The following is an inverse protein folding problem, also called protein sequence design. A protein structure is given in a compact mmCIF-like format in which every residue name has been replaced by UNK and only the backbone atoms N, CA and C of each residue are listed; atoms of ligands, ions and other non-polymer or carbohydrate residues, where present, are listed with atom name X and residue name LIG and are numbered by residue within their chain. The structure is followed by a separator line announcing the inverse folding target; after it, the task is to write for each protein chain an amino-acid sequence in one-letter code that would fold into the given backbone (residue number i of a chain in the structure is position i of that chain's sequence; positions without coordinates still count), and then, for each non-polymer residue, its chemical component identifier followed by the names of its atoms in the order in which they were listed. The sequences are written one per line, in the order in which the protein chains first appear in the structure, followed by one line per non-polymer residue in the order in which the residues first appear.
data_IF_539724695545
#
_entry.id   IF_539724695545
#
_cell.length_a   1.000
_cell.length_b   1.000
_cell.length_c   1.000
_cell.angle_alpha   90.00
_cell.angle_beta   90.00
_cell.angle_gamma   90.00
#
_symmetry.space_group_name_H-M   'P 1'
#
loop_
_entity.id
_entity.type
_entity.pdbx_description
1 polymer ?
#
# COMPACT_ATOMS: atom_id res chain seq x y z
N UNK A 1 17.50 -32.60 4.77
CA UNK A 1 17.00 -31.85 3.71
C UNK A 1 17.61 -31.14 2.47
N UNK A 2 18.03 -31.56 1.65
CA UNK A 2 19.57 -31.25 1.11
C UNK A 2 18.20 -30.00 0.05
N UNK A 3 18.45 -28.52 0.07
CA UNK A 3 17.90 -27.96 -0.96
C UNK A 3 18.11 -28.02 -2.62
N UNK A 4 17.57 -28.44 -3.08
CA UNK A 4 17.96 -28.81 -4.19
C UNK A 4 18.43 -27.49 -5.38
N UNK A 5 19.91 -27.20 -5.99
CA UNK A 5 20.03 -26.57 -6.44
C UNK A 5 19.38 -25.40 -7.74
N UNK A 6 18.03 -26.39 -8.57
CA UNK A 6 17.22 -25.86 -9.23
C UNK A 6 15.96 -24.94 -8.12
N UNK A 7 15.74 -25.24 -6.54
CA UNK A 7 14.86 -24.56 -5.96
C UNK A 7 15.70 -22.74 -5.94
N UNK A 8 16.74 -23.33 -5.23
CA UNK A 8 17.86 -21.72 -4.79
C UNK A 8 17.77 -21.04 -6.08
N UNK A 9 18.34 -21.62 -7.22
CA UNK A 9 18.34 -20.82 -8.75
C UNK A 9 16.80 -20.14 -9.13
N UNK A 10 15.36 -20.54 -8.74
CA UNK A 10 14.40 -20.20 -9.26
C UNK A 10 14.06 -19.10 -8.30
N UNK A 11 14.80 -19.23 -7.01
CA UNK A 11 14.22 -17.96 -5.84
C UNK A 11 14.96 -17.26 -6.35
N UNK A 12 16.13 -17.33 -6.39
CA UNK A 12 17.43 -15.93 -7.33
C UNK A 12 16.58 -15.56 -8.25
N UNK A 13 15.88 -16.04 -9.32
CA UNK A 13 15.12 -15.61 -10.34
C UNK A 13 14.23 -14.67 -10.17
N UNK A 14 13.64 -15.52 -9.41
CA UNK A 14 11.84 -14.87 -8.37
C UNK A 14 12.32 -13.02 -8.03
N UNK A 15 13.29 -13.37 -6.64
CA UNK A 15 13.59 -12.34 -5.86
C UNK A 15 14.43 -10.79 -6.78
N UNK A 16 14.70 -11.60 -8.19
CA UNK A 16 16.12 -10.37 -9.36
C UNK A 16 14.62 -9.83 -9.64
N UNK A 17 13.81 -10.90 -9.89
CA UNK A 17 12.54 -9.63 -11.09
C UNK A 17 11.80 -8.75 -10.23
N UNK A 18 11.69 -9.55 -8.86
CA UNK A 18 10.89 -8.77 -7.86
C UNK A 18 11.59 -7.28 -7.63
N UNK A 19 13.11 -7.32 -7.33
CA UNK A 19 13.88 -6.31 -7.13
C UNK A 19 13.86 -5.58 -8.16
N UNK A 20 13.98 -5.53 -9.31
CA UNK A 20 13.88 -4.62 -10.73
C UNK A 20 12.19 -4.17 -10.97
N UNK A 21 11.16 -4.96 -10.40
CA UNK A 21 9.86 -4.41 -9.82
C UNK A 21 10.03 -3.18 -8.84
N UNK A 22 10.63 -3.73 -7.94
CA UNK A 22 10.87 -2.62 -6.81
C UNK A 22 11.43 -1.23 -7.27
N UNK A 23 12.10 -1.39 -7.83
CA UNK A 23 13.34 -0.58 -8.77
C UNK A 23 12.01 0.27 -9.47
N UNK A 24 11.30 -0.14 -10.39
CA UNK A 24 10.77 0.52 -11.11
C UNK A 24 9.54 1.07 -10.82
N UNK A 25 9.11 1.03 -9.53
CA UNK A 25 8.43 1.04 -8.67
C UNK A 25 9.23 2.31 -7.71
N UNK A 26 9.84 2.29 -7.23
CA UNK A 26 10.82 3.73 -6.89
C UNK A 26 11.05 4.93 -7.89
N UNK A 27 11.27 4.19 -9.26
CA UNK A 27 11.27 5.51 -10.51
C UNK A 27 9.81 6.14 -10.20
N UNK A 28 8.82 5.40 -10.48
CA UNK A 28 7.34 5.75 -10.22
C UNK A 28 6.94 6.36 -9.15
N UNK A 29 7.67 6.50 -8.05
CA UNK A 29 7.29 7.24 -7.02
C UNK A 29 7.82 9.07 -7.01
N UNK A 30 9.27 8.91 -7.61
CA UNK A 30 9.70 9.84 -7.97
C UNK A 30 8.81 10.59 -9.19
N UNK A 31 8.26 10.17 -9.95
CA UNK A 31 8.26 10.51 -11.37
C UNK A 31 6.64 11.09 -10.21
N UNK A 32 5.55 10.67 -9.75
CA UNK A 32 4.60 11.13 -8.75
C UNK A 32 4.30 12.26 -8.08
N UNK A 33 5.72 12.28 -7.34
CA UNK A 33 6.22 12.81 -6.28
C UNK A 33 7.28 14.13 -7.08
N UNK A 34 6.83 14.58 -8.08
CA UNK A 34 7.70 15.79 -9.12
C UNK A 34 8.24 16.70 -8.19
N UNK A 35 9.51 16.98 -7.96
CA UNK A 35 9.96 18.16 -7.01
C UNK A 35 10.49 17.69 -5.43
N UNK A 36 10.59 16.55 -4.88
CA UNK A 36 11.04 16.38 -4.14
C UNK A 36 12.61 15.60 -4.21
N UNK A 37 13.16 15.86 -3.15
CA UNK A 37 14.67 15.66 -3.41
C UNK A 37 15.21 14.86 -2.46
N UNK A 38 15.11 13.75 -3.04
CA UNK A 38 15.24 12.73 -1.56
C UNK A 38 16.43 12.48 -1.32
N UNK A 39 17.40 13.45 -1.98
CA UNK A 39 19.03 13.20 -0.96
C UNK A 39 19.25 14.62 -0.47
N UNK A 40 18.25 15.99 -0.69
CA UNK A 40 18.21 16.52 -0.02
C UNK A 40 17.30 16.29 1.42
N UNK A 41 16.22 15.45 1.31
CA UNK A 41 15.22 15.62 2.27
C UNK A 41 15.77 14.13 3.43
N UNK A 42 16.52 13.47 2.49
CA UNK A 42 17.13 12.30 3.58
C UNK A 42 18.32 12.63 4.45
N UNK A 43 19.28 13.29 3.63
CA UNK A 43 20.86 13.69 3.61
C UNK A 43 21.04 14.84 4.45
N UNK A 44 20.35 16.58 3.29
CA UNK A 44 21.00 17.37 3.92
C UNK A 44 20.03 18.31 4.90
N UNK A 45 18.67 17.84 4.67
CA UNK A 45 17.71 18.38 5.88
C UNK A 45 17.64 16.93 7.28
N UNK A 46 17.55 15.95 7.07
CA UNK A 46 17.54 15.10 8.03
C UNK A 46 15.94 14.95 8.35
N UNK A 47 15.15 14.81 7.22
CA UNK A 47 14.02 14.85 7.00
C UNK A 47 13.25 13.94 7.53
N UNK A 48 13.07 13.11 9.09
CA UNK A 48 12.10 12.33 9.43
C UNK A 48 10.90 12.04 8.77
N UNK A 49 9.99 13.18 8.81
CA UNK A 49 8.58 13.15 7.97
C UNK A 49 8.65 12.22 6.60
N UNK A 50 10.08 12.66 5.98
CA UNK A 50 9.60 12.46 4.39
C UNK A 50 10.60 10.80 4.40
N UNK A 51 10.97 10.73 5.67
CA UNK A 51 11.59 8.83 5.65
C UNK A 51 11.06 8.26 6.08
N UNK A 52 9.67 8.71 6.81
CA UNK A 52 8.50 7.39 7.44
C UNK A 52 7.64 7.80 5.80
N UNK A 53 7.62 8.52 5.10
CA UNK A 53 6.54 8.49 3.95
C UNK A 53 7.52 7.25 3.00
N UNK A 54 8.88 7.45 2.61
CA UNK A 54 9.45 6.69 2.09
C UNK A 54 9.05 5.51 2.40
N UNK A 55 9.78 5.27 4.01
CA UNK A 55 9.39 3.53 4.16
C UNK A 55 8.20 3.34 3.97
N UNK A 56 7.39 3.98 4.33
CA UNK A 56 5.77 3.12 4.20
C UNK A 56 5.85 2.75 2.83
N UNK A 57 6.22 4.05 1.47
CA UNK A 57 5.62 3.67 0.14
C UNK A 57 6.78 2.34 -0.16
N UNK A 58 8.19 1.89 0.67
CA UNK A 58 8.29 0.97 -0.31
C UNK A 58 7.92 -0.65 0.81
N UNK A 59 7.35 -0.35 1.64
CA UNK A 59 6.91 -1.50 2.29
C UNK A 59 5.26 -1.85 1.68
N UNK A 60 4.68 -0.88 1.38
CA UNK A 60 3.56 -0.72 0.63
C UNK A 60 3.28 -1.31 -0.40
N UNK A 61 4.46 -1.23 -1.14
CA UNK A 61 5.14 -1.65 -2.84
C UNK A 61 5.71 -3.01 -2.64
N UNK A 62 6.32 -3.62 -1.82
CA UNK A 62 6.58 -4.80 -0.92
C UNK A 62 5.55 -5.55 -0.81
N UNK A 63 4.35 -5.12 0.21
CA UNK A 63 3.20 -5.80 0.40
C UNK A 63 2.49 -6.06 -1.08
N UNK A 64 2.43 -5.25 -1.93
CA UNK A 64 1.69 -4.95 -3.13
C UNK A 64 2.06 -6.19 -4.12
N UNK A 65 3.07 -6.27 -4.42
CA UNK A 65 4.33 -7.12 -5.35
C UNK A 65 3.63 -8.49 -4.67
N UNK A 66 3.61 -8.64 -2.94
CA UNK A 66 4.29 -9.93 -2.28
C UNK A 66 2.68 -10.46 -2.83
N UNK A 67 1.70 -10.12 -2.89
CA UNK A 67 0.34 -10.66 -3.12
C UNK A 67 0.52 -11.06 -4.60
N UNK A 68 1.45 -11.38 -5.53
CA UNK A 68 1.63 -11.85 -7.02
C UNK A 68 2.05 -13.34 -6.64
N UNK A 69 3.41 -12.80 -5.52
CA UNK A 69 4.08 -14.36 -5.39
C UNK A 69 4.02 -15.02 -4.25
N UNK A 70 2.76 -14.92 -3.46
CA UNK A 70 2.34 -15.19 -2.47
C UNK A 70 0.89 -16.59 -2.89
N UNK A 71 0.81 -15.91 -3.89
CA UNK A 71 -0.11 -16.86 -4.37
C UNK A 71 0.15 -18.08 -5.42
N UNK A 72 -0.37 -19.29 -5.18
CA UNK A 72 -0.31 -20.46 -5.62
C UNK A 72 0.64 -20.62 -7.42
N UNK A 73 1.86 -21.00 -7.32
CA UNK A 73 2.77 -21.60 -8.48
C UNK A 73 2.07 -22.35 -9.21
N UNK A 74 2.06 -21.83 -10.75
CA UNK A 74 1.25 -22.80 -11.47
C UNK A 74 2.67 -22.93 -12.68
N UNK A 75 4.09 -22.74 -11.83
CA UNK A 75 5.89 -22.98 -13.03
C UNK A 75 5.93 -21.81 -12.97
N UNK A 76 7.36 -21.34 -13.22
CA UNK A 76 8.20 -20.61 -12.79
C UNK A 76 7.73 -19.65 -14.50
N UNK A 77 7.58 -19.94 -15.62
CA UNK A 77 7.12 -19.15 -16.43
C UNK A 77 5.79 -18.54 -16.29
N UNK A 78 5.09 -19.02 -15.83
CA UNK A 78 3.87 -17.91 -15.35
C UNK A 78 3.66 -17.27 -13.96
N UNK A 79 4.42 -18.03 -13.54
CA UNK A 79 4.72 -16.96 -12.31
C UNK A 79 5.65 -15.65 -12.34
N UNK A 80 6.49 -15.60 -13.96
CA UNK A 80 7.01 -14.68 -14.26
C UNK A 80 6.36 -13.84 -15.05
N UNK A 81 5.14 -14.28 -15.88
CA UNK A 81 4.51 -13.60 -16.17
C UNK A 81 3.47 -12.95 -15.64
N UNK A 82 2.97 -13.43 -14.95
CA UNK A 82 2.32 -12.81 -13.82
C UNK A 82 2.94 -11.77 -13.00
N UNK A 83 4.26 -11.80 -12.56
CA UNK A 83 4.77 -10.69 -11.74
C UNK A 83 5.00 -9.49 -13.15
N UNK A 84 5.33 -9.86 -14.13
CA UNK A 84 5.41 -8.40 -15.24
C UNK A 84 4.16 -8.23 -15.24
N UNK A 85 2.99 -8.78 -15.37
CA UNK A 85 1.81 -7.96 -15.44
C UNK A 85 0.82 -7.59 -14.29
N UNK A 86 0.96 -7.65 -13.21
CA UNK A 86 0.53 -7.39 -12.06
C UNK A 86 2.01 -6.86 -10.87
N UNK A 87 2.38 -7.16 -11.30
CA UNK A 87 3.36 -6.15 -10.65
C UNK A 87 3.80 -4.33 -11.01
N UNK A 88 3.52 -4.28 -12.30
CA UNK A 88 3.47 -2.85 -13.04
C UNK A 88 1.61 -2.32 -12.40
N UNK A 89 0.67 -3.11 -12.78
CA UNK A 89 -0.65 -2.83 -12.23
C UNK A 89 -0.60 -2.48 -10.41
N UNK A 90 -0.12 -2.99 -9.57
CA UNK A 90 0.10 -3.11 -8.34
C UNK A 90 1.09 -1.59 -8.12
N UNK A 91 2.22 -0.99 -8.63
CA UNK A 91 2.50 -0.03 -8.83
C UNK A 91 2.17 1.43 -9.07
N UNK A 92 0.95 0.81 -10.08
CA UNK A 92 0.22 2.32 -10.60
C UNK A 92 -1.46 2.31 -9.89
N UNK A 93 -1.70 1.19 -9.03
CA UNK A 93 -2.76 1.05 -8.33
C UNK A 93 -2.14 1.54 -6.94
N UNK A 94 -0.81 1.26 -6.26
CA UNK A 94 -0.50 1.76 -4.79
C UNK A 94 -0.19 3.47 -5.28
N UNK A 95 -0.18 3.71 -6.48
CA UNK A 95 0.18 5.79 -6.72
C UNK A 95 -0.86 6.24 -7.17
N UNK A 96 -1.90 5.58 -7.69
CA UNK A 96 -3.75 6.09 -7.73
C UNK A 96 -3.97 6.16 -6.31
N UNK A 97 -3.55 4.86 -5.39
CA UNK A 97 -4.43 5.41 -4.03
C UNK A 97 -3.88 6.44 -3.54
N UNK A 98 -2.88 6.51 -3.08
CA UNK A 98 -2.05 7.85 -2.66
C UNK A 98 -2.79 8.95 -3.04
N UNK A 99 -2.76 9.39 -4.50
CA UNK A 99 -3.86 10.36 -4.85
C UNK A 99 -5.09 10.62 -4.62
N UNK A 100 -5.64 9.13 -4.34
CA UNK A 100 -7.41 9.41 -3.33
C UNK A 100 -7.04 9.77 -1.97
N UNK A 101 -5.93 8.51 -1.67
CA UNK A 101 -6.13 9.15 0.38
C UNK A 101 -5.57 10.29 0.47
N UNK A 102 -4.73 11.35 -0.36
CA UNK A 102 -4.51 12.59 -0.44
C UNK A 102 -5.52 13.52 -0.34
N UNK A 103 -6.73 13.06 -1.25
CA UNK A 103 -7.92 13.98 -1.30
C UNK A 103 -9.12 13.41 -0.44
N UNK A 104 -8.64 12.27 0.18
CA UNK A 104 -10.46 12.01 0.90
C UNK A 104 -9.72 11.34 2.25
N UNK A 105 -8.29 11.48 2.66
CA UNK A 105 -8.29 10.92 3.93
C UNK A 105 -7.77 11.68 4.67
N UNK A 106 -6.72 13.13 3.67
CA UNK A 106 -6.10 13.63 4.49
C UNK A 106 -5.84 15.15 3.63
N UNK A 107 -7.47 15.39 3.68
CA UNK A 107 -7.96 16.66 2.97
C UNK A 107 -8.14 17.94 3.19
N UNK A 108 -8.06 18.00 5.00
CA UNK A 108 -7.94 19.12 5.32
C UNK A 108 -6.90 20.57 5.52
N UNK A 109 -5.77 20.09 5.24
CA UNK A 109 -4.28 20.27 4.98
C UNK A 109 -3.26 20.16 3.99
N UNK A 110 -2.17 20.92 3.32
CA UNK A 110 -1.40 20.41 2.52
C UNK A 110 -0.26 19.52 2.93
N UNK A 111 -0.28 18.33 2.39
CA UNK A 111 0.57 17.14 2.91
C UNK A 111 1.64 17.57 2.35
N UNK A 112 1.80 17.95 1.02
CA UNK A 112 3.27 18.40 0.55
C UNK A 112 3.99 19.72 1.90
N UNK A 113 3.31 20.67 2.05
CA UNK A 113 3.35 21.24 2.95
C UNK A 113 4.37 20.93 3.65
N UNK A 114 3.31 20.31 4.82
CA UNK A 114 3.58 19.28 5.99
C UNK A 114 5.16 18.66 5.86
N UNK A 115 4.79 17.70 5.37
CA UNK A 115 6.16 16.82 4.73
C UNK A 115 7.63 17.76 4.27
N UNK A 116 7.71 18.59 3.62
CA UNK A 116 8.71 18.97 2.57
C UNK A 116 9.27 20.55 3.74
N UNK A 117 8.23 21.19 4.06
CA UNK A 117 8.21 22.46 4.82
C UNK A 117 8.57 22.55 6.09
N UNK A 118 7.20 21.76 6.91
CA UNK A 118 7.29 21.97 8.67
C UNK A 118 7.80 20.33 9.18
N UNK A 119 8.27 19.34 8.01
CA UNK A 119 8.83 18.29 9.09
C UNK A 119 8.26 17.33 9.68
N UNK A 120 6.25 17.78 9.43
CA UNK A 120 6.02 17.16 10.39
C UNK A 120 5.64 15.30 9.94
N UNK A 121 5.85 14.49 11.20
CA UNK A 121 6.10 13.24 11.36
C UNK A 121 5.05 12.74 11.61
N UNK A 122 4.12 13.82 12.18
CA UNK A 122 2.56 13.06 12.67
C UNK A 122 2.00 12.85 10.87
N UNK A 123 2.43 13.86 10.06
CA UNK A 123 1.29 13.35 8.84
C UNK A 123 2.45 12.42 8.33
N UNK A 124 3.65 12.52 8.07
CA UNK A 124 4.86 10.98 7.76
C UNK A 124 4.43 10.06 8.43
N UNK A 125 3.62 9.56 9.49
CA UNK A 125 3.43 8.22 9.83
C UNK A 125 2.06 7.99 8.97
N UNK A 126 1.53 9.12 9.24
CA UNK A 126 -0.06 8.80 8.71
C UNK A 126 0.23 8.23 7.01
N UNK A 127 0.83 8.87 6.65
CA UNK A 127 1.37 8.98 4.95
C UNK A 127 1.96 6.96 4.87
N UNK A 128 2.34 6.81 5.74
CA UNK A 128 3.31 5.78 5.86
C UNK A 128 2.43 4.85 6.23
N UNK A 129 1.31 4.71 7.06
CA UNK A 129 0.48 4.02 7.17
C UNK A 129 -0.96 3.74 6.09
N UNK A 130 -1.01 4.93 5.24
CA UNK A 130 -1.71 4.91 4.02
C UNK A 130 -1.16 4.08 3.04
N UNK A 131 0.09 4.23 2.62
CA UNK A 131 0.76 3.43 1.75
C UNK A 131 0.51 1.71 2.35
N UNK A 132 1.08 1.63 3.74
CA UNK A 132 0.63 0.09 4.11
C UNK A 132 -0.26 -0.42 4.03
N UNK A 133 -1.01 0.22 4.19
CA UNK A 133 -2.78 -0.12 4.12
C UNK A 133 -3.24 -0.75 2.91
N UNK A 134 -2.61 0.11 1.63
CA UNK A 134 -3.38 0.71 0.08
C UNK A 134 -2.40 -0.92 0.08
N UNK A 135 -1.04 -1.08 0.39
CA UNK A 135 -0.28 -2.38 -0.19
C UNK A 135 -0.77 -3.91 0.28
N UNK A 136 -1.42 -3.69 1.66
CA UNK A 136 -2.11 -4.84 2.08
C UNK A 136 -3.26 -5.23 1.41
N UNK A 137 -4.08 -4.21 1.23
CA UNK A 137 -5.40 -4.16 0.53
C UNK A 137 -4.87 -4.35 -1.15
N UNK A 138 -4.16 -4.38 -1.99
CA UNK A 138 -3.92 -4.92 -3.09
C UNK A 138 -3.02 -6.07 -3.32
N UNK A 139 -2.17 -6.27 -2.23
CA UNK A 139 -1.91 -7.74 -1.78
C UNK A 139 -3.07 -9.00 -1.66
N UNK A 140 -4.05 -8.75 -1.22
CA UNK A 140 -5.40 -8.98 -1.19
C UNK A 140 -5.77 -9.06 -2.42
N UNK A 141 -5.96 -8.39 -2.94
CA UNK A 141 -6.47 -8.26 -4.50
C UNK A 141 -6.50 -8.89 -5.41
N UNK A 142 -4.53 -9.07 -5.39
CA UNK A 142 -4.16 -9.08 -6.78
C UNK A 142 -3.64 -11.23 -6.01
N UNK A 143 -3.92 -12.03 -4.70
CA UNK A 143 -3.79 -12.93 -4.61
C UNK A 143 -4.61 -13.78 -5.28
N UNK A 144 -4.19 -14.78 -5.31
CA UNK A 144 -5.29 -16.30 -5.42
C UNK A 144 -5.23 -16.74 -6.99
N UNK A 145 -6.31 -17.32 -7.42
CA UNK A 145 -6.72 -17.68 -8.65
C UNK A 145 -7.74 -17.48 -9.54
N UNK A 146 -7.95 -17.37 -10.31
CA UNK A 146 -9.35 -17.72 -10.94
C UNK A 146 -10.11 -15.92 -11.57
N UNK A 147 -8.95 -15.43 -10.92
CA UNK A 147 -9.46 -13.95 -11.14
C UNK A 147 -8.67 -13.71 -12.23
N UNK A 148 -8.85 -11.98 -12.62
CA UNK A 148 -8.16 -10.84 -13.44
C UNK A 148 -8.03 -9.76 -13.28
N UNK A 149 -7.43 -9.00 -13.79
CA UNK A 149 -6.96 -7.89 -13.64
C UNK A 149 -8.06 -6.88 -13.53
N UNK A 150 -9.04 -7.54 -13.83
CA UNK A 150 -10.64 -6.60 -13.90
C UNK A 150 -11.36 -6.77 -12.37
N UNK A 151 -10.87 -8.41 -11.95
CA UNK A 151 -11.14 -8.22 -10.46
C UNK A 151 -10.51 -7.49 -9.59
N UNK A 152 -8.97 -7.82 -9.72
CA UNK A 152 -7.91 -7.04 -9.04
C UNK A 152 -8.07 -5.25 -8.78
N UNK A 153 -8.31 -4.81 -9.79
CA UNK A 153 -8.96 -3.80 -9.40
C UNK A 153 -10.09 -3.34 -9.27
N UNK A 154 -11.35 -4.58 -9.36
CA UNK A 154 -12.77 -3.60 -8.26
C UNK A 154 -12.37 -4.39 -6.84
N UNK A 155 -11.61 -5.17 -6.25
CA UNK A 155 -11.46 -5.63 -5.32
C UNK A 155 -10.73 -4.51 -4.55
N UNK A 156 -9.49 -3.69 -5.13
CA UNK A 156 -8.50 -2.54 -5.16
C UNK A 156 -9.49 -1.66 -4.59
N UNK A 157 -10.80 -1.44 -5.33
CA UNK A 157 -11.54 0.04 -5.35
C UNK A 157 -12.08 -0.24 -4.18
N UNK A 158 -12.82 -1.43 -3.69
CA UNK A 158 -13.60 -1.64 -2.74
C UNK A 158 -13.10 -1.53 -1.12
N UNK A 159 -12.17 -1.86 -1.32
CA UNK A 159 -10.65 -1.86 -0.24
C UNK A 159 -10.38 -0.59 0.09
N UNK A 160 -9.97 0.19 -1.17
CA UNK A 160 -9.97 1.50 -1.14
C UNK A 160 -10.82 2.23 -0.73
N UNK A 161 -11.77 2.13 -0.58
CA UNK A 161 -13.23 2.68 -0.35
C UNK A 161 -13.91 2.92 0.62
N UNK A 162 -13.50 1.55 1.54
CA UNK A 162 -13.74 1.25 2.87
C UNK A 162 -12.70 1.35 3.61
N UNK A 163 -11.30 2.62 3.21
CA UNK A 163 -9.97 2.78 3.82
C UNK A 163 -11.10 4.19 3.93
N UNK A 164 -10.89 4.91 3.06
CA UNK A 164 -11.35 6.34 2.84
C UNK A 164 -12.91 6.17 3.76
N UNK A 165 -13.68 5.75 3.61
CA UNK A 165 -14.53 5.63 4.56
C UNK A 165 -14.48 5.15 6.39
N UNK A 166 -13.36 4.33 6.50
CA UNK A 166 -12.46 4.17 7.96
C UNK A 166 -11.92 5.52 8.37
N UNK A 167 -11.03 6.03 7.54
CA UNK A 167 -10.95 7.25 7.37
C UNK A 167 -11.69 8.29 8.49
N UNK A 168 -12.42 8.53 7.59
CA UNK A 168 -13.75 9.49 8.21
C UNK A 168 -14.32 9.18 9.37
N UNK A 169 -14.77 8.08 9.11
CA UNK A 169 -15.37 7.64 10.63
C UNK A 169 -14.45 7.47 11.87
N UNK A 170 -13.05 7.46 11.87
CA UNK A 170 -12.10 7.29 12.97
C UNK A 170 -12.19 9.00 13.49
N UNK A 171 -11.86 10.00 12.55
CA UNK A 171 -12.13 11.25 13.08
C UNK A 171 -13.43 11.38 13.65
N UNK A 172 -14.43 10.67 13.31
CA UNK A 172 -16.38 11.24 13.36
C UNK A 172 -16.49 10.65 15.27
N UNK A 173 -15.63 9.61 15.11
CA UNK A 173 -15.51 8.91 17.04
C UNK A 173 -14.99 9.39 17.82
N UNK A 174 -13.60 10.20 17.49
CA UNK A 174 -12.64 10.80 18.01
C UNK A 174 -13.47 12.08 18.60
N UNK A 175 -13.20 12.64 19.74
CA UNK A 175 -13.39 13.63 20.87
C UNK A 175 -12.97 14.97 19.85
N UNK A 176 -11.95 15.35 19.41
CA UNK A 176 -11.36 16.03 18.88
C UNK A 176 -10.99 15.78 17.20
N UNK A 177 -10.94 16.95 16.79
CA UNK A 177 -10.73 16.91 14.94
C UNK A 177 -9.15 15.91 14.78
N UNK A 178 -8.95 14.93 14.36
CA UNK A 178 -7.71 14.44 13.57
C UNK A 178 -6.86 15.65 13.18
N UNK A 179 -7.60 15.82 12.07
CA UNK A 179 -6.46 16.78 10.86
C UNK A 179 -5.75 17.98 11.63
N UNK A 180 -6.89 18.94 12.82
CA UNK A 180 -6.23 19.55 13.65
C UNK A 180 -5.27 19.41 14.54
N UNK A 181 -5.21 17.88 14.89
CA UNK A 181 -4.05 17.60 16.08
C UNK A 181 -2.72 17.31 15.05
N UNK A 182 -3.12 16.77 13.37
CA UNK A 182 -2.16 16.27 12.84
C UNK A 182 -1.41 17.73 12.54
N UNK A 183 -2.08 18.41 11.81
CA UNK A 183 -1.69 19.89 11.22
C UNK A 183 -0.73 20.63 12.44
N UNK A 184 -1.19 20.51 13.66
CA UNK A 184 -0.49 21.01 14.60
C UNK A 184 0.65 19.79 15.33
N UNK A 185 1.18 19.24 14.29
CA UNK A 185 2.17 18.35 14.55
C UNK A 185 2.70 17.29 15.60
N UNK A 186 1.00 17.19 16.03
CA UNK A 186 0.77 16.41 17.03
C UNK A 186 1.17 14.50 16.66
N UNK A 187 2.29 14.34 16.97
CA UNK A 187 2.67 12.94 16.05
C UNK A 187 1.99 11.19 17.17
N UNK A 188 1.45 12.14 18.45
CA UNK A 188 0.90 10.51 19.30
C UNK A 188 -0.83 10.53 18.43
N UNK A 189 -0.69 12.01 18.06
CA UNK A 189 -2.48 11.45 16.82
C UNK A 189 -2.35 10.84 15.73
N UNK A 190 -1.17 11.47 14.80
CA UNK A 190 -0.62 10.33 14.20
C UNK A 190 -0.31 9.33 14.19
N UNK A 191 0.13 8.75 14.78
CA UNK A 191 0.18 6.96 15.32
C UNK A 191 -0.81 6.33 15.17
N UNK A 192 -1.84 7.09 16.07
CA UNK A 192 -2.82 6.56 16.62
C UNK A 192 -4.33 6.20 15.59
N UNK A 193 -3.90 7.53 14.61
CA UNK A 193 -4.71 7.47 13.22
C UNK A 193 -4.11 5.98 12.55
N UNK A 194 -2.54 6.21 12.18
CA UNK A 194 -2.10 5.17 11.48
C UNK A 194 -1.96 3.82 11.94
N UNK A 195 -1.70 3.65 13.60
CA UNK A 195 -2.49 2.12 13.75
C UNK A 195 -4.00 2.05 13.30
N UNK A 196 -4.74 2.60 13.19
CA UNK A 196 -6.38 1.82 12.40
C UNK A 196 -6.57 1.72 11.12
N UNK A 197 -5.55 2.38 10.87
CA UNK A 197 -5.56 2.65 8.87
C UNK A 197 -4.72 1.22 8.77
N UNK A 198 -3.91 1.04 9.37
CA UNK A 198 -2.90 -0.28 9.01
C UNK A 198 -3.69 -1.69 9.35
N UNK A 199 -4.24 -1.27 10.31
CA UNK A 199 -5.08 -2.38 11.10
C UNK A 199 -6.60 -2.56 9.95
N UNK A 200 -7.41 -2.09 9.68
CA UNK A 200 -8.31 -2.40 9.05
C UNK A 200 -7.44 -2.95 7.08
N UNK A 201 -6.24 -2.17 6.72
CA UNK A 201 -6.17 -2.93 5.39
C UNK A 201 -5.31 -3.81 5.66
N UNK A 202 -4.84 -4.76 6.64
CA UNK A 202 -4.59 -6.15 7.11
C UNK A 202 -6.24 -6.85 6.85
N UNK A 203 -6.96 -6.45 7.68
CA UNK A 203 -8.47 -6.92 7.22
C UNK A 203 -9.05 -7.09 5.84
N UNK A 204 -8.54 -6.17 5.59
CA UNK A 204 -9.31 -5.92 3.91
C UNK A 204 -7.93 -6.68 2.97
N UNK A 205 -6.86 -6.88 3.29
CA UNK A 205 -5.49 -7.98 2.87
C UNK A 205 -6.60 -9.26 3.11
N UNK A 206 -7.12 -9.81 4.01
CA UNK A 206 -7.54 -11.25 4.50
C UNK A 206 -8.59 -11.01 3.85
N UNK A 207 -9.59 -10.14 3.99
CA UNK A 207 -10.77 -10.48 3.42
C UNK A 207 -10.78 -10.54 1.43
N UNK A 208 -9.58 -10.40 0.87
CA UNK A 208 -9.49 -10.44 -0.17
C UNK A 208 -8.80 -11.37 -0.54
N UNK A 209 -7.73 -11.84 0.11
CA UNK A 209 -6.76 -12.34 -0.10
C UNK A 209 -7.72 -14.76 -0.89
N UNK A 210 -8.30 -14.87 -1.14
CA UNK A 210 -9.08 -16.01 -1.57
C UNK A 210 -9.02 -16.68 -3.32
N UNK A 211 -9.27 -17.71 -3.25
CA UNK A 211 -9.68 -18.04 -4.89
C UNK A 211 -11.01 -17.06 -5.76
N UNK A 212 -10.81 -16.62 -6.65
CA UNK A 212 -12.19 -16.11 -7.29
C UNK A 212 -12.68 -16.68 -7.94
N UNK A 213 -13.99 -17.21 -7.44
CA UNK A 213 -15.01 -18.58 -7.81
C UNK A 213 -15.92 -17.83 -8.32
N UNK A 214 -16.39 -16.73 -7.41
CA UNK A 214 -17.65 -16.02 -8.03
C UNK A 214 -17.63 -14.77 -7.59
N UNK A 215 -18.53 -13.38 -8.18
CA UNK A 215 -18.69 -12.23 -7.59
C UNK A 215 -19.62 -12.74 -6.37
N UNK A 216 -20.65 -13.19 -6.52
CA UNK A 216 -21.07 -13.32 -5.13
C UNK A 216 -20.94 -14.15 -3.73
N UNK A 217 -19.85 -14.89 -4.31
CA UNK A 217 -19.26 -15.88 -2.97
C UNK A 217 -18.68 -14.61 -2.34
N UNK A 218 -17.33 -13.86 -3.53
CA UNK A 218 -16.21 -12.81 -3.26
C UNK A 218 -16.34 -11.94 -2.70
N UNK A 219 -17.36 -11.50 -3.09
CA UNK A 219 -18.12 -9.82 -2.81
C UNK A 219 -18.76 -10.29 -1.16
N UNK A 220 -20.01 -11.54 -0.84
CA UNK A 220 -19.93 -11.92 0.29
C UNK A 220 -18.59 -12.29 1.66
N UNK A 221 -17.82 -13.05 1.03
CA UNK A 221 -16.76 -13.05 2.15
C UNK A 221 -15.86 -11.76 2.37
N UNK A 222 -15.90 -10.99 1.32
CA UNK A 222 -16.11 -9.53 1.42
C UNK A 222 -16.30 -8.55 2.37
N UNK A 223 -17.61 -8.62 2.53
CA UNK A 223 -18.30 -7.96 3.20
C UNK A 223 -18.46 -8.63 4.62
N UNK A 224 -18.62 -9.73 5.10
CA UNK A 224 -18.67 -10.74 5.95
C UNK A 224 -17.25 -10.00 7.16
N UNK A 225 -15.69 -9.72 6.61
CA UNK A 225 -14.91 -9.73 6.76
C UNK A 225 -14.65 -7.99 7.63
N UNK A 226 -16.09 -7.09 7.28
CA UNK A 226 -16.35 -5.87 7.04
C UNK A 226 -16.99 -5.39 8.46
N UNK A 227 -18.21 -6.38 8.71
CA UNK A 227 -19.11 -5.71 9.53
C UNK A 227 -18.92 -6.90 10.59
#
# INVERSE_FOLDING_TARGET
MIMNLDHILSSLVYLAVCFAIFVVGHLVFILFRRGYSIKGELVEKDNAAFALVLCGYYLGLTFSIGGVIAGPSAGMEEDLIDILVYGPLAILLLNLSALINDRFILSEFDIRKEILQDQNCGTGVVEFAVFVATGLNIFGALYGQGGSIFTGIIFWALGQTVLVLVGKYYNLITKYNIHEQIEKDNVAVGIGFAGALIAIGNLLRAASAEHFISWGENLTTFFLFMV
#
